data_IF_390002840886
#
_entry.id   IF_390002840886
#
_cell.length_a   1.000
_cell.length_b   1.000
_cell.length_c   1.000
_cell.angle_alpha   90.00
_cell.angle_beta   90.00
_cell.angle_gamma   90.00
#
_symmetry.space_group_name_H-M   'P 1'
#
loop_
_entity.id
_entity.type
_entity.pdbx_description
1 polymer ?
#
# COMPACT_ATOMS: atom_id res chain seq x y z
N UNK A 1 -18.57 -13.86 -7.56
CA UNK A 1 -17.44 -14.89 -6.83
C UNK A 1 -16.79 -13.54 -6.54
N UNK A 2 -16.55 -13.20 -5.26
CA UNK A 2 -15.27 -12.61 -4.21
C UNK A 2 -13.77 -12.96 -4.86
N UNK A 3 -13.18 -11.77 -5.88
CA UNK A 3 -11.49 -12.15 -6.18
C UNK A 3 -10.77 -12.64 -4.89
N UNK A 4 -10.13 -13.68 -4.83
CA UNK A 4 -9.00 -13.28 -3.74
C UNK A 4 -8.00 -12.49 -3.84
N UNK A 5 -7.48 -11.71 -2.83
CA UNK A 5 -6.72 -10.27 -3.03
C UNK A 5 -5.49 -10.72 -2.23
N UNK A 6 -4.07 -11.12 -2.96
CA UNK A 6 -2.80 -11.35 -2.46
C UNK A 6 -1.74 -10.07 -2.55
N UNK A 7 -1.43 -9.50 -1.74
CA UNK A 7 -0.59 -8.20 -1.26
C UNK A 7 0.98 -8.66 -0.42
N UNK A 8 1.76 -8.88 -1.48
CA UNK A 8 3.35 -8.55 -1.02
C UNK A 8 3.76 -7.36 -1.28
N UNK A 9 4.25 -6.94 0.94
CA UNK A 9 4.51 -6.25 0.67
C UNK A 9 6.71 -6.69 0.83
N UNK A 10 6.93 -6.70 0.17
CA UNK A 10 8.77 -6.69 0.26
C UNK A 10 9.82 -5.59 1.12
N UNK A 11 8.97 -4.57 2.14
CA UNK A 11 9.34 -3.54 3.00
C UNK A 11 10.98 -3.49 2.41
N UNK A 12 11.88 -3.22 3.59
CA UNK A 12 13.28 -2.90 3.31
C UNK A 12 14.07 -3.63 2.88
N UNK A 13 13.36 -5.40 2.90
CA UNK A 13 13.80 -6.98 2.48
C UNK A 13 15.27 -7.11 1.40
N UNK A 14 15.16 -6.22 0.65
CA UNK A 14 15.78 -6.99 -0.74
C UNK A 14 16.46 -6.05 -0.98
N UNK A 15 17.52 -6.10 -1.70
CA UNK A 15 18.76 -4.87 -2.50
C UNK A 15 18.71 -5.18 -4.06
N UNK A 16 18.33 -3.82 -4.76
CA UNK A 16 18.14 -3.54 -5.74
C UNK A 16 18.05 -5.22 -6.92
N UNK A 17 19.36 -5.64 -6.83
CA UNK A 17 18.99 -6.54 -8.10
C UNK A 17 18.52 -7.90 -7.85
N UNK A 18 18.22 -8.42 -6.35
CA UNK A 18 16.98 -8.77 -5.73
C UNK A 18 15.80 -8.38 -6.22
N UNK A 19 15.31 -7.43 -5.97
CA UNK A 19 14.06 -6.60 -5.79
C UNK A 19 13.81 -7.14 -7.49
N UNK A 20 14.61 -6.41 -8.61
CA UNK A 20 14.19 -6.90 -9.92
C UNK A 20 13.71 -8.67 -10.38
N UNK A 21 14.92 -9.34 -9.80
CA UNK A 21 14.96 -10.54 -10.09
C UNK A 21 13.82 -11.46 -9.96
N UNK A 22 13.09 -10.52 -8.89
CA UNK A 22 12.03 -11.38 -8.25
C UNK A 22 11.09 -10.45 -8.91
N UNK A 23 10.68 -9.90 -9.06
CA UNK A 23 10.09 -8.89 -10.34
C UNK A 23 9.88 -9.80 -11.69
N UNK A 24 11.00 -10.05 -12.15
CA UNK A 24 10.82 -10.39 -13.55
C UNK A 24 10.20 -12.07 -13.32
N UNK A 25 10.52 -12.71 -11.99
CA UNK A 25 10.46 -13.93 -12.00
C UNK A 25 8.54 -13.80 -11.75
N UNK A 26 7.90 -13.29 -10.76
CA UNK A 26 6.81 -13.34 -10.49
C UNK A 26 6.06 -12.80 -12.32
N UNK A 27 6.41 -11.58 -12.66
CA UNK A 27 5.78 -11.63 -14.28
C UNK A 27 5.57 -12.39 -14.99
N UNK A 28 6.16 -13.72 -14.57
CA UNK A 28 5.97 -15.28 -15.48
C UNK A 28 4.95 -16.07 -14.82
N UNK A 29 4.09 -15.10 -13.63
CA UNK A 29 2.39 -16.18 -13.19
C UNK A 29 1.69 -15.95 -13.70
N UNK A 30 1.24 -17.21 -14.60
CA UNK A 30 0.12 -17.51 -15.32
C UNK A 30 -1.22 -17.18 -13.99
N UNK A 31 -1.70 -15.80 -14.15
CA UNK A 31 -2.63 -15.59 -13.05
C UNK A 31 -4.40 -16.77 -13.70
N UNK A 32 -4.29 -17.66 -13.99
CA UNK A 32 -5.34 -18.49 -14.33
C UNK A 32 -6.58 -18.48 -13.48
N UNK A 33 -6.57 -18.58 -11.92
CA UNK A 33 -7.77 -18.24 -11.12
C UNK A 33 -8.38 -16.99 -11.07
N UNK A 34 -7.53 -16.30 -12.23
CA UNK A 34 -8.07 -14.12 -11.89
C UNK A 34 -7.91 -13.51 -10.46
N UNK A 35 -6.82 -14.17 -9.92
CA UNK A 35 -6.42 -13.39 -8.61
C UNK A 35 -6.09 -11.79 -8.52
N UNK A 36 -6.25 -10.76 -7.67
CA UNK A 36 -6.04 -9.70 -7.64
C UNK A 36 -4.52 -9.95 -6.86
N UNK A 37 -3.10 -9.78 -7.29
CA UNK A 37 -2.20 -9.73 -7.22
C UNK A 37 -1.27 -8.61 -7.22
N UNK A 38 -0.90 -7.86 -6.03
CA UNK A 38 -0.02 -6.96 -5.52
C UNK A 38 1.19 -6.99 -5.36
N UNK A 39 2.34 -6.27 -5.34
CA UNK A 39 3.49 -6.23 -4.88
C UNK A 39 3.98 -4.68 -4.15
N UNK A 40 4.27 -4.88 -3.34
CA UNK A 40 5.00 -3.12 -3.00
C UNK A 40 6.53 -3.35 -2.51
N UNK A 41 7.09 -2.84 -3.45
CA UNK A 41 8.63 -2.76 -3.16
C UNK A 41 8.95 -2.10 -2.47
N UNK A 42 10.26 -1.58 -2.20
CA UNK A 42 10.40 -0.30 -1.73
C UNK A 42 10.81 0.96 -2.52
N UNK A 43 10.11 2.03 -1.97
CA UNK A 43 10.29 3.64 -2.83
C UNK A 43 11.52 3.71 -4.14
N UNK A 44 12.80 3.00 -3.39
CA UNK A 44 14.13 3.30 -4.62
C UNK A 44 13.42 2.51 -5.81
N UNK A 45 13.71 1.64 -5.65
CA UNK A 45 13.15 0.61 -7.07
C UNK A 45 11.67 0.41 -7.72
N UNK A 46 10.81 1.08 -6.65
CA UNK A 46 9.02 0.92 -7.10
C UNK A 46 8.55 1.77 -8.20
N UNK A 47 10.06 2.86 -9.62
CA UNK A 47 9.28 3.19 -10.86
C UNK A 47 10.02 1.87 -11.90
N UNK A 48 11.47 1.51 -11.20
CA UNK A 48 12.10 0.52 -12.18
C UNK A 48 10.52 -1.27 -12.18
N UNK A 49 10.30 -1.31 -11.05
CA UNK A 49 9.48 -2.90 -10.81
C UNK A 49 8.17 -2.17 -11.35
N UNK A 50 7.41 -1.25 -11.59
CA UNK A 50 6.62 -0.87 -11.88
C UNK A 50 6.74 -1.27 -13.06
N UNK A 51 7.62 -0.41 -13.97
CA UNK A 51 7.91 -0.32 -15.23
C UNK A 51 8.32 -2.04 -15.90
N UNK A 52 9.02 -3.01 -15.31
CA UNK A 52 8.99 -4.26 -15.49
C UNK A 52 7.53 -5.12 -15.39
N UNK A 53 6.59 -4.72 -14.80
CA UNK A 53 5.12 -5.35 -14.32
C UNK A 53 4.36 -4.88 -15.33
N UNK A 54 4.55 -3.35 -15.86
CA UNK A 54 3.18 -3.03 -16.69
C UNK A 54 2.54 -3.74 -17.22
N UNK A 55 2.99 -5.04 -18.04
CA UNK A 55 2.11 -5.88 -18.94
C UNK A 55 1.88 -7.05 -18.38
N UNK A 56 1.95 -6.85 -17.07
CA UNK A 56 1.52 -8.62 -16.37
C UNK A 56 -0.19 -7.96 -15.47
N UNK A 57 -0.46 -9.37 -14.79
CA UNK A 57 -1.55 -9.43 -14.20
C UNK A 57 -1.19 -9.05 -12.55
N UNK A 58 -0.34 -8.38 -12.82
CA UNK A 58 0.52 -8.42 -10.95
C UNK A 58 0.53 -6.61 -11.04
N UNK A 59 0.04 -5.88 -9.70
CA UNK A 59 -0.35 -4.53 -9.73
C UNK A 59 1.35 -4.08 -8.64
N UNK A 60 1.79 -3.15 -9.06
CA UNK A 60 1.90 -2.30 -8.22
C UNK A 60 1.97 -1.16 -7.37
N UNK A 61 2.24 -1.57 -5.96
CA UNK A 61 1.60 -0.13 -5.34
C UNK A 61 2.13 -0.09 -4.47
N UNK A 62 2.70 1.37 -3.80
CA UNK A 62 3.42 1.95 -2.76
C UNK A 62 3.17 1.28 -1.35
N UNK A 63 4.49 1.52 -0.74
CA UNK A 63 4.37 1.02 1.11
C UNK A 63 3.96 1.94 1.84
N UNK A 64 3.78 3.28 1.42
CA UNK A 64 3.89 4.54 2.21
C UNK A 64 3.49 5.99 1.09
N UNK A 65 2.94 7.16 1.59
CA UNK A 65 3.27 8.00 1.09
C UNK A 65 3.54 9.14 2.07
N UNK A 66 4.05 10.42 1.93
CA UNK A 66 3.84 11.13 2.43
C UNK A 66 2.80 12.47 2.79
N UNK A 67 2.68 13.21 1.66
CA UNK A 67 2.09 14.63 1.17
C UNK A 67 0.86 14.34 -0.07
N UNK A 68 0.71 15.06 -0.27
CA UNK A 68 -0.37 14.66 -1.21
C UNK A 68 0.33 15.68 -2.80
N UNK A 69 0.70 16.67 -2.58
CA UNK A 69 1.51 17.86 -3.50
C UNK A 69 2.83 17.46 -3.57
N UNK A 70 3.35 18.03 -4.57
CA UNK A 70 4.84 18.34 -4.47
C UNK A 70 5.26 19.75 -3.47
N UNK A 71 6.79 19.67 -3.00
CA UNK A 71 6.75 20.92 -2.23
C UNK A 71 8.13 20.48 -1.20
N UNK A 72 8.34 21.30 -0.43
CA UNK A 72 9.82 21.34 0.07
C UNK A 72 9.80 20.54 1.35
N UNK A 73 9.64 19.26 0.71
CA UNK A 73 9.81 18.07 2.04
C UNK A 73 11.17 16.92 1.65
N UNK A 74 12.04 17.48 2.66
CA UNK A 74 13.04 17.11 1.99
C UNK A 74 13.37 14.85 2.23
N UNK A 75 12.94 14.06 1.36
CA UNK A 75 13.31 12.94 1.49
C UNK A 75 11.44 12.63 1.30
N UNK A 76 10.43 13.29 1.63
CA UNK A 76 9.23 12.47 0.85
C UNK A 76 9.04 11.94 -0.10
N UNK A 77 7.73 11.74 -0.38
CA UNK A 77 6.92 11.26 -1.34
C UNK A 77 5.27 11.45 -1.38
N UNK A 78 5.52 11.99 -2.43
CA UNK A 78 4.00 12.58 -2.74
C UNK A 78 3.06 11.30 -3.74
N UNK A 79 1.47 11.95 -3.57
CA UNK A 79 1.05 10.97 -4.37
C UNK A 79 0.64 11.30 -5.81
N UNK A 80 1.60 12.61 -6.24
CA UNK A 80 1.24 13.08 -7.52
C UNK A 80 2.54 12.40 -8.15
N UNK A 81 3.63 12.47 -7.64
CA UNK A 81 4.94 11.39 -7.83
C UNK A 81 4.80 10.13 -7.67
N UNK A 82 3.77 9.46 -7.04
CA UNK A 82 3.28 8.23 -6.98
C UNK A 82 2.24 7.88 -8.68
N UNK A 83 1.40 8.64 -8.66
CA UNK A 83 0.96 8.78 -9.87
C UNK A 83 1.50 8.80 -11.32
N UNK A 84 2.31 9.69 -11.11
CA UNK A 84 3.25 10.19 -12.71
C UNK A 84 4.05 8.69 -13.10
N UNK A 85 4.61 7.75 -11.59
CA UNK A 85 5.18 6.66 -12.46
C UNK A 85 3.95 5.20 -12.64
N UNK A 86 2.48 5.52 -12.43
CA UNK A 86 1.77 4.73 -12.84
C UNK A 86 1.08 3.64 -11.53
N UNK A 87 1.47 4.21 -10.46
CA UNK A 87 1.25 3.60 -8.59
C UNK A 87 0.01 4.67 -8.29
N UNK A 88 -1.62 3.39 -8.65
CA UNK A 88 -2.69 4.02 -7.83
C UNK A 88 -2.87 3.41 -6.90
N UNK A 89 -2.27 2.80 -6.17
CA UNK A 89 -2.54 2.41 -5.02
C UNK A 89 -1.29 2.64 -3.81
N UNK A 90 -1.75 2.58 -2.21
CA UNK A 90 -0.71 2.39 -1.29
C UNK A 90 -1.32 2.00 -0.30
N UNK A 91 -0.44 1.27 0.64
CA UNK A 91 -0.54 1.16 1.91
C UNK A 91 -0.44 2.39 3.03
N UNK A 92 -0.97 1.86 4.11
CA UNK A 92 -1.24 3.69 4.74
C UNK A 92 -1.38 2.48 6.28
N UNK A 93 -0.62 2.99 7.13
CA UNK A 93 -0.69 2.87 8.60
C UNK A 93 -0.04 1.13 8.89
N UNK A 94 0.82 0.68 8.51
CA UNK A 94 1.52 -0.38 8.34
C UNK A 94 1.85 -0.17 10.21
N UNK A 95 1.80 -1.69 10.76
CA UNK A 95 2.34 -1.48 12.04
C UNK A 95 3.89 -1.08 12.34
N UNK A 96 4.72 -1.31 11.17
CA UNK A 96 5.90 -1.26 11.18
C UNK A 96 6.02 0.32 11.31
N UNK A 97 5.55 0.94 10.69
CA UNK A 97 5.33 2.57 10.32
C UNK A 97 5.30 3.10 12.01
N UNK A 98 4.01 3.01 12.41
CA UNK A 98 3.47 3.35 14.12
C UNK A 98 4.46 3.01 14.82
N UNK A 99 5.21 1.35 14.74
CA UNK A 99 6.20 0.95 15.71
C UNK A 99 8.04 2.02 15.75
N UNK A 100 8.33 1.96 14.05
CA UNK A 100 9.55 2.17 14.21
C UNK A 100 10.23 3.62 13.68
N UNK A 101 9.10 4.11 12.71
CA UNK A 101 8.58 5.74 12.48
C UNK A 101 7.62 6.64 13.23
N UNK A 102 7.56 5.89 14.52
CA UNK A 102 6.59 6.86 15.26
C UNK A 102 5.38 7.45 14.75
N UNK A 103 4.79 6.72 13.55
CA UNK A 103 3.63 7.58 12.59
C UNK A 103 2.11 7.24 13.61
N UNK A 104 1.81 8.48 14.15
CA UNK A 104 0.85 8.86 14.91
C UNK A 104 -0.87 8.33 14.37
N UNK A 105 -1.82 8.15 15.21
CA UNK A 105 -2.95 8.04 14.23
C UNK A 105 -3.16 9.14 13.61
N UNK A 106 -3.36 10.54 14.18
CA UNK A 106 -3.47 11.65 13.56
C UNK A 106 -2.65 12.19 12.21
N UNK A 107 -1.37 11.54 12.19
CA UNK A 107 -0.81 11.79 11.07
C UNK A 107 -1.13 10.85 10.33
N UNK A 108 -1.78 9.15 10.21
CA UNK A 108 -2.28 8.56 9.27
C UNK A 108 -3.91 8.84 9.06
N UNK A 109 -4.53 9.90 9.57
CA UNK A 109 -6.12 9.92 9.54
C UNK A 109 -6.03 11.07 8.87
N UNK A 110 -4.91 12.16 8.96
CA UNK A 110 -4.55 13.39 7.87
C UNK A 110 -4.15 12.75 6.66
N UNK A 111 -3.36 11.43 6.25
CA UNK A 111 -3.40 10.57 5.06
C UNK A 111 -4.28 10.11 4.34
N UNK A 112 -5.21 9.17 5.78
CA UNK A 112 -6.39 8.62 4.94
C UNK A 112 -7.34 9.96 4.45
N UNK A 113 -7.53 10.79 4.89
CA UNK A 113 -8.12 12.21 4.01
C UNK A 113 -8.07 12.32 2.88
N UNK A 114 -6.78 12.91 2.76
CA UNK A 114 -5.81 13.29 1.65
C UNK A 114 -6.32 11.99 0.30
N UNK A 115 -6.23 10.75 0.38
CA UNK A 115 -6.51 9.90 -0.18
C UNK A 115 -8.45 9.26 -0.71
N UNK A 116 -8.79 9.98 0.64
CA UNK A 116 -10.18 9.55 0.47
C UNK A 116 -10.33 10.76 -0.82
N UNK A 117 -10.07 11.58 -0.68
CA UNK A 117 -10.15 12.99 -1.67
C UNK A 117 -9.37 12.95 -3.19
N UNK A 118 -8.23 11.69 -3.14
CA UNK A 118 -7.65 11.40 -4.54
C UNK A 118 -8.49 10.21 -5.35
N UNK A 119 -7.95 10.03 -6.44
CA UNK A 119 -8.49 8.74 -7.54
C UNK A 119 -7.27 7.77 -7.08
N UNK A 120 -6.32 7.92 -5.93
CA UNK A 120 -6.03 6.26 -5.52
C UNK A 120 -6.61 5.20 -4.34
N UNK A 121 -6.17 4.36 -4.41
CA UNK A 121 -6.76 3.53 -3.95
C UNK A 121 -5.81 3.44 -2.11
N UNK A 122 -6.21 2.36 -1.62
CA UNK A 122 -5.79 2.16 -0.28
C UNK A 122 -5.89 1.05 0.39
N UNK A 123 -4.65 0.69 0.66
CA UNK A 123 -4.80 -1.25 2.16
C UNK A 123 -4.46 0.05 3.36
N UNK A 124 -5.69 0.28 3.84
CA UNK A 124 -5.42 0.59 5.99
C UNK A 124 -5.51 -0.16 6.38
N UNK A 125 -4.01 -0.43 7.19
CA UNK A 125 -3.47 -1.18 8.26
C UNK A 125 -3.88 -0.77 9.60
N UNK A 126 -4.13 -1.71 10.46
CA UNK A 126 -4.72 -1.65 11.65
C UNK A 126 -4.42 -2.68 12.75
N UNK A 127 -4.03 -3.06 13.93
CA UNK A 127 -3.82 -4.38 14.83
C UNK A 127 -5.10 -4.17 15.75
N UNK A 128 -5.70 -2.66 16.47
CA UNK A 128 -6.70 -2.82 16.76
C UNK A 128 -7.68 -1.72 16.42
N UNK A 129 -9.19 -1.82 17.13
CA UNK A 129 -10.84 -0.98 16.60
C UNK A 129 -10.16 0.60 16.58
N UNK A 130 -9.80 0.91 17.93
CA UNK A 130 -9.33 2.04 17.89
C UNK A 130 -8.71 2.53 17.02
N UNK A 131 -7.37 2.43 16.49
CA UNK A 131 -6.75 2.72 15.10
C UNK A 131 -7.86 2.69 13.96
N UNK A 132 -8.71 2.70 13.81
CA UNK A 132 -9.96 2.63 12.85
C UNK A 132 -10.91 4.03 12.71
N UNK A 133 -10.11 5.03 11.99
CA UNK A 133 -11.25 6.12 12.33
C UNK A 133 -12.57 6.37 11.30
N UNK A 134 -13.34 5.49 12.04
CA UNK A 134 -14.66 5.12 11.68
C UNK A 134 -15.71 6.76 10.88
N UNK A 135 -15.46 7.39 11.74
CA UNK A 135 -15.86 8.99 11.39
C UNK A 135 -15.79 9.55 9.98
N UNK A 136 -14.15 9.36 9.81
CA UNK A 136 -13.76 9.52 8.37
C UNK A 136 -14.46 8.65 7.70
N UNK A 137 -13.83 7.63 7.99
CA UNK A 137 -14.68 6.68 6.75
C UNK A 137 -16.25 6.79 6.05
N UNK A 138 -16.55 6.99 7.48
CA UNK A 138 -18.71 6.71 7.39
C UNK A 138 -18.79 8.12 6.80
N UNK A 139 -18.35 9.42 6.88
CA UNK A 139 -18.19 10.82 5.76
C UNK A 139 -17.88 10.68 4.68
N UNK A 140 -16.89 9.81 4.47
CA UNK A 140 -16.65 9.35 2.85
C UNK A 140 -17.09 8.52 1.86
N UNK A 141 -17.19 7.42 2.87
CA UNK A 141 -18.14 6.27 2.26
C UNK A 141 -19.71 6.53 1.92
N UNK A 142 -19.94 7.48 2.01
CA UNK A 142 -21.64 7.60 1.80
C UNK A 142 -21.41 8.52 0.41
N UNK A 143 -20.65 9.15 -0.24
CA UNK A 143 -20.12 9.65 -0.86
C UNK A 143 -19.27 9.54 -2.36
N UNK A 144 -18.87 8.47 -1.98
CA UNK A 144 -18.00 7.83 -3.08
C UNK A 144 -17.66 6.33 -3.42
N UNK A 145 -18.85 5.98 -4.30
CA UNK A 145 -19.29 5.00 -4.92
C UNK A 145 -17.76 4.32 -5.49
N UNK A 146 -17.10 5.03 -5.66
CA UNK A 146 -15.60 4.64 -6.43
C UNK A 146 -14.33 4.32 -5.32
N UNK A 147 -14.49 4.54 -4.38
CA UNK A 147 -13.27 4.29 -2.63
C UNK A 147 -13.06 2.77 -3.60
N UNK A 148 -11.69 2.13 -3.49
CA UNK A 148 -11.21 1.25 -3.15
C UNK A 148 -10.61 1.38 -1.87
N UNK A 149 -11.14 0.96 -1.13
CA UNK A 149 -10.49 0.68 0.50
C UNK A 149 -10.34 0.07 1.03
N UNK A 150 -9.45 -0.96 1.40
CA UNK A 150 -9.70 -2.44 1.31
C UNK A 150 -8.39 -2.57 3.31
N UNK A 151 -9.27 -2.85 4.10
CA UNK A 151 -8.97 -2.70 5.68
C UNK A 151 -8.03 -4.18 5.89
N UNK A 152 -6.72 -3.96 6.32
CA UNK A 152 -5.86 -5.18 6.68
C UNK A 152 -5.94 -4.84 8.13
N UNK A 153 -6.53 -6.10 8.86
CA UNK A 153 -6.19 -6.03 10.07
C UNK A 153 -4.60 -7.09 10.54
N UNK A 154 -3.89 -6.49 10.93
CA UNK A 154 -2.86 -6.87 11.06
C UNK A 154 -2.70 -6.97 12.85
N UNK A 155 -2.79 -8.52 13.21
CA UNK A 155 -2.63 -9.17 14.49
C UNK A 155 -0.75 -9.38 14.71
N UNK A 156 -0.61 -8.13 15.60
CA UNK A 156 0.82 -7.34 15.84
C UNK A 156 1.15 -8.75 16.69
N UNK A 157 0.56 -9.15 17.80
CA UNK A 157 0.69 -9.93 18.61
C UNK A 157 0.94 -11.47 17.85
N UNK A 158 0.49 -11.62 16.74
CA UNK A 158 0.97 -13.11 15.73
C UNK A 158 2.08 -12.32 14.60
N UNK A 159 2.26 -11.22 14.27
CA UNK A 159 3.15 -11.22 13.72
C UNK A 159 4.71 -11.61 13.90
N UNK A 160 5.74 -12.29 13.21
CA UNK A 160 6.92 -13.23 13.72
C UNK A 160 6.92 -14.35 15.09
N UNK A 161 5.82 -14.69 15.32
CA UNK A 161 6.12 -15.54 16.39
C UNK A 161 5.23 -16.98 15.73
N UNK A 162 5.05 -17.24 14.68
CA UNK A 162 4.42 -18.45 14.13
C UNK A 162 3.09 -18.74 14.48
N UNK A 163 2.51 -17.87 15.05
CA UNK A 163 1.53 -17.75 15.72
C UNK A 163 0.23 -17.49 14.19
N UNK A 164 -0.82 -18.60 14.62
CA UNK A 164 -1.76 -17.88 13.86
C UNK A 164 -2.68 -16.55 13.99
N UNK A 165 -3.35 -15.95 13.80
CA UNK A 165 -4.78 -15.21 13.91
C UNK A 165 -6.49 -15.76 13.79
#
# INVERSE_FOLDING_TARGET
MKKLHIVGNWKMSLNKEDSLKLAHNIKLINNKDNLNIEVAPTSLYLAEIAEILQDSDISVISQNFDFQNLGSFTGGICLDQLKEIGINKTILGHSERRSNFNESNEQINNKLEIILNSDLDVIFCFDSLEQVPFDILSTNLKDNSKLKLTLAYEPTWAIGTGKTA
#
